data_IF_488832899702
#
_entry.id   IF_488832899702
#
_cell.length_a   1.000
_cell.length_b   1.000
_cell.length_c   1.000
_cell.angle_alpha   90.00
_cell.angle_beta   90.00
_cell.angle_gamma   90.00
#
_symmetry.space_group_name_H-M   'P 1'
#
loop_
_entity.id
_entity.type
_entity.pdbx_description
1 polymer ?
#
# COMPACT_ATOMS: atom_id res chain seq x y z
N UNK A 1 0.04 24.86 7.73
CA UNK A 1 0.54 23.64 7.05
C UNK A 1 1.46 24.24 6.39
N UNK A 2 2.71 23.96 6.68
CA UNK A 2 4.23 24.31 6.26
C UNK A 2 4.41 23.52 5.05
N UNK A 3 3.95 23.90 3.85
CA UNK A 3 5.04 23.61 2.44
C UNK A 3 6.47 23.24 2.90
N UNK A 4 7.01 22.02 3.11
CA UNK A 4 8.19 22.07 3.35
C UNK A 4 8.68 22.77 2.01
N UNK A 5 9.80 23.47 1.84
CA UNK A 5 9.96 24.43 0.99
C UNK A 5 11.14 23.60 0.50
N UNK A 6 11.56 22.57 -0.92
CA UNK A 6 12.62 22.06 -0.80
C UNK A 6 13.44 22.86 -2.00
N UNK A 7 13.87 23.61 -1.13
CA UNK A 7 15.57 24.47 -2.13
C UNK A 7 16.71 23.63 -2.44
N UNK A 8 16.19 23.23 -3.62
CA UNK A 8 17.55 22.06 -4.29
C UNK A 8 18.53 23.84 -5.06
N UNK A 9 19.42 23.76 -4.70
CA UNK A 9 20.68 23.61 -5.43
C UNK A 9 20.12 23.26 -7.15
N UNK A 10 20.05 24.20 -8.13
CA UNK A 10 19.86 23.26 -9.45
C UNK A 10 20.37 22.49 -9.89
N UNK A 11 20.40 21.65 -10.67
CA UNK A 11 21.14 20.54 -11.62
C UNK A 11 22.59 21.52 -12.43
N UNK A 12 23.10 22.86 -12.37
CA UNK A 12 24.10 23.36 -12.43
C UNK A 12 25.62 22.90 -12.42
N UNK A 13 26.34 22.04 -12.81
CA UNK A 13 27.33 21.40 -12.13
C UNK A 13 28.09 22.46 -13.15
N UNK A 14 28.93 23.28 -12.01
CA UNK A 14 30.56 23.98 -13.08
C UNK A 14 31.66 23.65 -12.31
N UNK A 15 31.90 22.34 -13.28
CA UNK A 15 33.11 21.35 -13.28
C UNK A 15 34.52 21.14 -14.15
N UNK A 16 34.82 22.56 -14.60
CA UNK A 16 35.91 22.50 -15.40
C UNK A 16 37.10 21.51 -15.78
N UNK A 17 37.33 21.02 -14.66
CA UNK A 17 38.48 19.79 -14.95
C UNK A 17 37.91 18.43 -15.29
N UNK A 18 36.17 18.28 -15.25
CA UNK A 18 35.86 17.10 -15.82
C UNK A 18 35.43 17.16 -16.74
N UNK A 19 35.76 16.05 -17.53
CA UNK A 19 34.92 16.02 -19.21
C UNK A 19 33.32 16.45 -19.06
N UNK A 20 32.93 17.27 -20.31
CA UNK A 20 31.53 17.31 -20.26
C UNK A 20 30.46 16.48 -20.45
N UNK A 21 30.96 15.23 -20.97
CA UNK A 21 30.23 14.30 -20.93
C UNK A 21 29.79 13.65 -19.42
N UNK A 22 30.83 13.62 -18.78
CA UNK A 22 30.79 13.13 -17.03
C UNK A 22 30.08 13.98 -16.76
N UNK A 23 29.46 15.45 -16.92
CA UNK A 23 28.91 16.09 -15.79
C UNK A 23 27.74 16.47 -16.43
N UNK A 24 27.54 16.22 -18.26
CA UNK A 24 25.99 15.58 -18.41
C UNK A 24 25.63 14.71 -18.12
N UNK A 25 26.29 13.56 -17.64
CA UNK A 25 25.80 12.10 -16.67
C UNK A 25 25.38 12.00 -15.81
N UNK A 26 26.26 13.13 -14.96
CA UNK A 26 25.96 13.28 -13.51
C UNK A 26 24.51 14.16 -13.10
N UNK A 27 24.38 15.27 -14.09
CA UNK A 27 23.17 15.85 -14.04
C UNK A 27 21.78 15.09 -14.37
N UNK A 28 22.19 14.23 -15.15
CA UNK A 28 20.70 13.10 -15.64
C UNK A 28 20.45 12.46 -14.10
N UNK A 29 21.59 11.63 -13.42
CA UNK A 29 21.81 10.73 -12.24
C UNK A 29 20.32 12.43 -11.67
N UNK A 30 20.81 13.31 -10.99
CA UNK A 30 20.75 14.08 -10.40
C UNK A 30 19.27 14.14 -10.29
N UNK A 31 18.76 14.59 -11.88
CA UNK A 31 17.17 15.10 -12.24
C UNK A 31 16.14 13.72 -11.55
N UNK A 32 17.14 12.36 -11.64
CA UNK A 32 16.66 10.60 -11.38
C UNK A 32 16.61 11.25 -10.09
N UNK A 33 17.72 11.42 -8.91
CA UNK A 33 17.07 11.63 -7.63
C UNK A 33 16.26 12.23 -6.91
N UNK A 34 16.29 13.79 -7.62
CA UNK A 34 14.95 14.46 -7.72
C UNK A 34 13.77 14.05 -7.66
N UNK A 35 13.47 13.12 -8.50
CA UNK A 35 12.47 12.40 -9.20
C UNK A 35 11.92 11.44 -7.69
N UNK A 36 13.17 10.88 -7.29
CA UNK A 36 12.63 9.87 -6.58
C UNK A 36 12.12 10.19 -4.90
N UNK A 37 12.77 11.73 -4.25
CA UNK A 37 12.62 12.28 -3.56
C UNK A 37 11.25 13.12 -3.70
N UNK A 38 10.86 13.62 -4.88
CA UNK A 38 9.39 13.87 -4.98
C UNK A 38 8.42 13.08 -4.70
N UNK A 39 8.74 11.61 -5.39
CA UNK A 39 7.62 10.30 -5.23
C UNK A 39 7.93 9.52 -4.15
N UNK A 40 8.73 9.56 -3.17
CA UNK A 40 9.02 9.25 -1.51
C UNK A 40 8.15 10.50 -0.99
N UNK A 41 8.18 11.68 -1.22
CA UNK A 41 7.76 12.89 0.04
C UNK A 41 6.17 12.93 -0.46
N UNK A 42 5.99 12.81 -1.76
CA UNK A 42 4.24 12.62 -2.31
C UNK A 42 3.49 11.07 -1.78
N UNK A 43 4.35 10.37 -1.69
CA UNK A 43 4.07 9.11 -1.70
C UNK A 43 3.79 9.07 -0.14
N UNK A 44 4.49 9.01 0.78
CA UNK A 44 4.50 9.68 2.08
C UNK A 44 3.17 10.46 2.99
N UNK A 45 2.95 11.70 1.98
CA UNK A 45 1.61 12.73 2.33
C UNK A 45 0.22 11.78 1.85
N UNK A 46 0.47 11.36 0.58
CA UNK A 46 -0.67 10.24 0.54
C UNK A 46 -1.06 9.50 1.48
N UNK A 47 0.05 8.44 1.81
CA UNK A 47 -0.32 7.50 2.80
C UNK A 47 -0.86 8.33 4.42
N UNK A 48 -0.20 9.12 4.60
CA UNK A 48 -0.90 9.78 5.86
C UNK A 48 -2.69 10.15 6.04
N UNK A 49 -2.10 10.63 4.83
CA UNK A 49 -4.02 11.41 4.17
C UNK A 49 -4.49 9.71 4.25
N UNK A 50 -4.51 9.12 3.54
CA UNK A 50 -5.16 7.97 3.62
C UNK A 50 -5.18 7.25 5.28
N UNK A 51 -4.61 7.25 5.87
CA UNK A 51 -4.28 6.41 7.16
C UNK A 51 -5.57 6.84 7.66
N UNK A 52 -5.51 8.32 7.72
CA UNK A 52 -6.53 8.98 8.54
C UNK A 52 -8.20 9.39 7.53
N UNK A 53 -8.28 8.85 6.52
CA UNK A 53 -9.82 8.43 6.02
C UNK A 53 -10.05 7.40 6.55
N UNK A 54 -9.11 6.30 6.67
CA UNK A 54 -9.49 4.93 7.37
C UNK A 54 -9.85 4.42 8.37
N UNK A 55 -9.40 5.55 9.27
CA UNK A 55 -10.26 5.73 10.74
C UNK A 55 -11.72 6.08 10.59
N UNK A 56 -11.41 6.79 9.25
CA UNK A 56 -13.18 7.54 9.24
C UNK A 56 -13.98 6.35 8.51
N UNK A 57 -13.79 5.50 8.08
CA UNK A 57 -14.28 4.02 7.62
C UNK A 57 -14.72 3.08 8.30
N UNK A 58 -14.42 2.75 9.97
CA UNK A 58 -14.61 1.82 10.50
C UNK A 58 -16.16 1.96 11.25
N UNK A 59 -16.83 2.61 10.85
CA UNK A 59 -18.27 3.06 11.41
C UNK A 59 -19.01 2.02 10.45
N UNK A 60 -20.62 1.94 11.37
CA UNK A 60 -21.84 1.39 10.98
C UNK A 60 -22.34 2.19 9.89
N UNK A 61 -22.67 1.03 8.82
CA UNK A 61 -23.28 1.68 7.57
C UNK A 61 -24.63 2.71 7.51
N UNK A 62 -24.55 3.69 7.31
CA UNK A 62 -25.82 4.94 7.64
C UNK A 62 -26.77 4.33 7.58
N UNK A 63 -27.78 4.61 8.27
CA UNK A 63 -29.00 4.71 8.77
C UNK A 63 -29.80 5.12 7.29
N UNK A 64 -29.32 5.58 6.82
CA UNK A 64 -30.12 6.38 4.91
C UNK A 64 -29.73 5.55 3.94
N UNK A 65 -28.61 4.37 3.81
CA UNK A 65 -28.29 3.55 2.83
C UNK A 65 -28.92 2.67 3.04
N UNK A 66 -29.06 1.87 4.25
CA UNK A 66 -29.83 0.77 4.73
C UNK A 66 -31.05 1.09 4.45
N UNK A 67 -32.16 2.17 4.62
CA UNK A 67 -33.60 2.59 4.65
C UNK A 67 -33.64 2.61 2.78
N UNK A 68 -32.79 3.27 2.24
CA UNK A 68 -32.94 3.27 0.56
C UNK A 68 -32.55 1.78 -0.22
N UNK A 69 -31.99 0.86 0.54
CA UNK A 69 -31.84 -0.51 -0.03
C UNK A 69 -33.11 -0.74 0.32
N UNK A 70 -33.54 -1.40 1.81
CA UNK A 70 -35.29 -1.84 1.59
C UNK A 70 -36.05 -1.24 1.08
N UNK A 71 -35.98 0.13 1.01
CA UNK A 71 -37.09 0.57 -0.60
C UNK A 71 -37.21 -0.04 -1.61
N UNK A 72 -36.02 -0.25 -2.27
CA UNK A 72 -35.86 -0.61 -3.56
C UNK A 72 -36.07 -2.03 -3.80
N UNK A 73 -35.93 -2.97 -2.44
CA UNK A 73 -36.13 -4.39 -2.62
C UNK A 73 -37.59 -4.47 -2.16
N UNK A 74 -38.29 -3.63 -1.37
CA UNK A 74 -39.38 -3.66 -1.42
C UNK A 74 -40.71 -3.26 -2.84
N UNK A 75 -39.62 -2.43 -3.78
CA UNK A 75 -40.52 -2.24 -4.85
C UNK A 75 -40.43 -3.14 -5.58
N UNK A 76 -39.10 -3.94 -5.83
CA UNK A 76 -39.19 -5.38 -6.85
C UNK A 76 -39.89 -6.35 -6.03
N UNK A 77 -40.33 -6.60 -5.00
CA UNK A 77 -41.11 -7.68 -4.25
C UNK A 77 -41.81 -7.47 -4.30
N UNK A 78 -42.80 -6.33 -4.48
CA UNK A 78 -44.23 -6.22 -4.97
C UNK A 78 -44.65 -6.98 -6.72
N UNK A 79 -43.37 -6.44 -7.47
CA UNK A 79 -43.98 -7.27 -8.58
C UNK A 79 -43.50 -8.59 -9.13
N UNK A 80 -43.51 -9.37 -8.02
CA UNK A 80 -43.33 -10.35 -7.88
C UNK A 80 -45.27 -11.06 -7.43
N UNK A 81 -45.33 -11.70 -9.05
CA UNK A 81 -46.60 -12.45 -9.01
C UNK A 81 -47.22 -13.41 -7.40
N UNK A 82 -48.55 -13.63 -7.27
CA UNK A 82 -49.08 -14.43 -5.69
C UNK A 82 -48.83 -16.00 -6.61
N UNK A 83 -48.81 -16.35 -7.37
CA UNK A 83 -48.62 -17.83 -8.05
C UNK A 83 -47.17 -18.49 -7.46
N UNK A 84 -46.38 -17.97 -7.04
CA UNK A 84 -45.13 -18.52 -6.75
C UNK A 84 -45.31 -19.37 -5.54
N UNK A 85 -44.59 -20.59 -5.37
CA UNK A 85 -44.09 -21.53 -4.55
C UNK A 85 -43.25 -20.32 -3.43
N UNK A 86 -43.49 -21.60 -2.45
CA UNK A 86 -42.53 -20.81 -1.33
C UNK A 86 -40.94 -20.76 -1.66
N UNK A 87 -40.46 -22.34 -2.07
CA UNK A 87 -38.94 -21.96 -2.80
C UNK A 87 -38.48 -20.81 -3.81
N UNK A 88 -39.70 -20.89 -4.87
CA UNK A 88 -39.59 -19.88 -5.90
C UNK A 88 -39.62 -18.59 -5.70
N UNK A 89 -40.29 -17.82 -4.55
CA UNK A 89 -40.60 -16.87 -3.86
C UNK A 89 -38.69 -16.42 -3.16
N UNK A 90 -38.71 -17.60 -2.38
CA UNK A 90 -37.56 -17.32 -1.71
C UNK A 90 -36.40 -17.29 -2.86
N UNK A 91 -35.81 -17.87 -3.92
CA UNK A 91 -34.76 -17.08 -4.71
C UNK A 91 -35.28 -16.16 -5.62
N UNK A 92 -36.75 -15.81 -5.55
CA UNK A 92 -36.36 -14.55 -6.35
C UNK A 92 -36.18 -13.32 -5.52
N UNK A 93 -36.25 -13.32 -4.39
CA UNK A 93 -36.03 -12.34 -3.10
C UNK A 93 -34.51 -12.27 -2.99
N UNK A 94 -33.52 -13.65 -3.14
CA UNK A 94 -32.39 -13.43 -2.52
C UNK A 94 -31.70 -12.95 -4.22
N UNK A 95 -32.68 -12.94 -5.53
CA UNK A 95 -32.18 -12.35 -6.50
C UNK A 95 -32.48 -11.00 -6.75
N UNK A 96 -33.27 -10.84 -6.08
CA UNK A 96 -34.10 -9.22 -5.70
C UNK A 96 -32.63 -8.53 -5.19
N UNK A 97 -32.25 -8.88 -4.01
CA UNK A 97 -31.24 -8.64 -2.87
C UNK A 97 -29.84 -8.16 -3.65
N UNK A 98 -29.77 -9.37 -4.45
CA UNK A 98 -28.17 -8.95 -5.25
C UNK A 98 -28.57 -8.00 -6.50
N UNK A 99 -29.47 -7.92 -7.02
CA UNK A 99 -29.57 -7.16 -8.12
C UNK A 99 -29.78 -5.58 -7.53
N UNK A 100 -30.10 -5.57 -6.90
CA UNK A 100 -30.32 -4.29 -5.97
C UNK A 100 -29.17 -3.42 -5.14
N UNK A 101 -28.39 -5.11 -4.79
CA UNK A 101 -27.10 -4.37 -4.43
C UNK A 101 -25.73 -3.99 -5.44
N UNK A 102 -26.35 -4.91 -6.68
CA UNK A 102 -25.69 -4.34 -7.88
C UNK A 102 -26.15 -2.81 -8.42
N UNK A 103 -27.07 -2.83 -8.31
CA UNK A 103 -27.72 -1.36 -8.72
C UNK A 103 -26.87 -0.06 -8.05
N UNK A 104 -27.66 -0.59 -6.88
CA UNK A 104 -26.76 0.58 -5.79
C UNK A 104 -24.96 1.01 -5.31
N UNK A 105 -24.49 -0.07 -6.35
CA UNK A 105 -23.34 -0.01 -5.97
C UNK A 105 -22.97 1.15 -7.79
N UNK A 106 -23.73 0.37 -8.47
CA UNK A 106 -23.70 0.85 -9.94
C UNK A 106 -23.80 2.23 -10.04
N UNK A 107 -24.24 2.80 -9.00
CA UNK A 107 -25.47 4.14 -8.88
C UNK A 107 -24.28 5.02 -8.52
N UNK A 108 -23.80 4.13 -7.06
CA UNK A 108 -22.14 5.18 -6.50
C UNK A 108 -21.44 5.38 -7.10
N UNK A 109 -20.86 4.12 -8.13
CA UNK A 109 -19.47 4.39 -8.80
C UNK A 109 -19.80 5.37 -10.16
N UNK A 110 -21.05 5.20 -10.30
CA UNK A 110 -21.18 6.55 -11.46
C UNK A 110 -21.48 8.32 -10.89
N UNK A 111 -21.84 7.55 -9.90
CA UNK A 111 -21.68 9.50 -9.07
C UNK A 111 -19.85 9.76 -8.55
N UNK A 112 -18.81 9.03 -8.75
CA UNK A 112 -17.74 9.02 -8.78
C UNK A 112 -17.50 8.62 -7.07
N UNK A 113 -18.33 7.89 -6.95
CA UNK A 113 -17.47 7.02 -5.33
C UNK A 113 -16.51 5.36 -5.57
N UNK A 114 -15.72 5.77 -5.02
CA UNK A 114 -14.28 4.71 -4.66
C UNK A 114 -14.69 4.11 -4.23
N UNK A 115 -14.90 2.60 -4.35
CA UNK A 115 -15.11 1.13 -2.93
C UNK A 115 -14.44 1.55 -2.54
N UNK A 116 -15.07 1.30 -0.68
CA UNK A 116 -14.08 0.83 0.27
C UNK A 116 -12.66 0.16 -0.11
N UNK A 117 -13.05 -1.26 -0.03
CA UNK A 117 -12.32 -1.55 -0.50
C UNK A 117 -10.66 -1.50 -1.41
N UNK A 118 -11.42 -0.25 -2.20
CA UNK A 118 -10.15 0.40 -2.94
C UNK A 118 -9.54 1.48 -2.17
N UNK A 119 -9.98 1.63 -1.73
CA UNK A 119 -9.18 3.29 -0.68
C UNK A 119 -8.89 2.05 0.82
N UNK A 120 -9.46 1.18 1.33
CA UNK A 120 -8.36 0.34 1.57
C UNK A 120 -7.01 -0.45 1.19
N UNK A 121 -7.01 -0.07 0.05
CA UNK A 121 -6.19 -0.97 -0.85
C UNK A 121 -5.19 0.34 -1.01
N UNK A 122 -5.74 1.90 -1.25
CA UNK A 122 -4.58 2.63 -1.15
C UNK A 122 -3.67 2.87 -0.83
N UNK A 123 -3.89 2.80 0.76
CA UNK A 123 -3.23 2.96 1.70
C UNK A 123 -1.22 2.07 1.33
N UNK A 124 -1.94 0.69 0.81
CA UNK A 124 -0.73 -0.34 0.46
C UNK A 124 -0.02 0.24 -0.68
N UNK A 125 -0.65 0.54 -1.70
CA UNK A 125 -0.01 1.42 -2.97
C UNK A 125 0.99 2.48 -2.36
N UNK A 126 0.76 3.34 -1.76
CA UNK A 126 1.60 4.49 -1.24
C UNK A 126 2.81 4.05 -0.30
N UNK A 127 2.41 2.99 0.28
CA UNK A 127 3.17 2.53 1.25
C UNK A 127 4.60 1.95 -0.16
N UNK A 128 3.75 1.37 -1.09
CA UNK A 128 4.96 0.68 -1.73
C UNK A 128 5.59 1.99 -2.94
N UNK A 129 4.94 2.76 -2.75
CA UNK A 129 5.78 4.11 -3.94
C UNK A 129 7.27 4.83 -3.01
N UNK A 130 6.40 4.98 -1.29
CA UNK A 130 7.51 5.38 -0.69
C UNK A 130 8.41 4.24 -0.45
N UNK A 131 8.64 3.22 -0.37
CA UNK A 131 9.53 2.22 0.01
C UNK A 131 10.42 2.13 -1.67
N UNK A 132 9.82 2.48 -3.04
CA UNK A 132 10.01 2.39 -4.41
C UNK A 132 11.30 3.78 -4.07
N UNK A 133 10.52 4.86 -3.78
CA UNK A 133 11.14 6.10 -3.85
C UNK A 133 12.79 6.29 -3.39
N UNK A 134 12.20 5.86 -1.88
CA UNK A 134 13.60 5.81 -0.87
C UNK A 134 14.64 4.69 -1.38
N UNK A 135 14.15 3.44 -1.92
CA UNK A 135 15.25 2.84 -2.78
C UNK A 135 16.06 3.64 -3.90
N UNK A 136 15.01 3.81 -4.84
CA UNK A 136 15.78 4.53 -5.91
C UNK A 136 16.82 5.48 -5.17
N UNK A 137 16.64 6.64 -4.28
CA UNK A 137 17.81 7.53 -3.65
C UNK A 137 19.00 6.67 -3.22
N UNK A 138 18.83 5.43 -2.76
CA UNK A 138 19.61 4.57 -2.03
C UNK A 138 20.86 4.28 -3.56
N UNK A 139 19.59 3.79 -4.60
CA UNK A 139 20.44 2.99 -5.91
C UNK A 139 21.23 4.76 -6.66
N UNK A 140 20.56 5.36 -6.63
CA UNK A 140 20.89 6.88 -7.62
C UNK A 140 22.62 7.46 -6.39
N UNK A 141 22.36 7.45 -5.19
CA UNK A 141 23.61 7.82 -4.80
C UNK A 141 24.98 6.80 -5.02
N UNK A 142 24.23 5.54 -5.18
CA UNK A 142 25.24 4.29 -5.41
C UNK A 142 26.03 5.22 -6.55
N UNK A 143 24.88 5.07 -7.60
CA UNK A 143 25.38 4.83 -9.18
C UNK A 143 26.84 6.82 -9.09
N UNK A 144 25.61 8.03 -8.92
CA UNK A 144 26.40 8.90 -8.22
C UNK A 144 28.16 8.45 -7.64
N UNK A 145 28.10 8.05 -6.61
CA UNK A 145 29.43 7.56 -6.30
C UNK A 145 30.20 7.08 -6.79
N UNK A 146 30.16 5.92 -7.74
CA UNK A 146 30.83 5.83 -8.58
C UNK A 146 32.07 5.86 -9.27
N UNK A 147 31.67 7.58 -9.77
CA UNK A 147 32.73 7.53 -10.75
C UNK A 147 33.89 8.55 -10.28
N UNK A 148 34.88 8.21 -10.98
CA UNK A 148 36.35 8.61 -9.89
C UNK A 148 36.20 10.04 -9.80
N UNK A 149 35.64 11.15 -10.72
CA UNK A 149 35.64 12.48 -10.41
C UNK A 149 34.84 12.89 -9.54
N UNK A 150 33.73 12.20 -8.82
CA UNK A 150 32.77 12.66 -7.79
C UNK A 150 33.44 12.84 -6.31
N UNK A 151 32.87 13.89 -5.76
CA UNK A 151 33.69 14.11 -4.44
C UNK A 151 33.45 13.28 -3.51
N UNK A 152 34.26 12.39 -2.27
CA UNK A 152 33.88 11.77 -1.29
C UNK A 152 32.62 11.97 -0.40
N UNK A 153 32.14 13.05 -0.65
CA UNK A 153 31.40 13.78 0.33
C UNK A 153 29.58 12.94 -0.28
N UNK A 154 29.59 12.29 -1.57
CA UNK A 154 28.17 11.69 -2.24
C UNK A 154 28.75 9.86 -1.14
N UNK A 155 29.25 9.70 -1.18
CA UNK A 155 30.00 8.39 -0.77
C UNK A 155 29.69 8.72 0.96
N UNK A 156 29.73 9.86 1.32
CA UNK A 156 29.17 9.85 2.78
C UNK A 156 27.80 10.10 3.12
N UNK A 157 27.30 10.76 1.91
CA UNK A 157 25.79 10.89 1.63
C UNK A 157 25.14 9.50 1.52
N UNK A 158 25.93 8.59 0.71
CA UNK A 158 25.29 7.29 1.07
C UNK A 158 25.29 6.64 1.67
N UNK A 159 26.26 6.56 2.80
CA UNK A 159 26.37 5.85 3.82
C UNK A 159 25.46 6.31 5.24
N UNK A 160 25.44 7.94 5.16
CA UNK A 160 24.45 8.17 5.94
C UNK A 160 23.31 7.77 5.75
N UNK A 161 22.62 7.74 4.79
CA UNK A 161 21.31 7.27 4.18
C UNK A 161 20.93 6.16 4.10
N UNK A 162 22.60 5.16 4.32
CA UNK A 162 22.04 3.31 4.57
C UNK A 162 22.02 3.22 6.06
N UNK A 163 22.75 4.05 6.64
CA UNK A 163 22.92 4.26 8.30
C UNK A 163 21.79 4.74 8.79
N UNK A 164 20.80 5.72 8.11
CA UNK A 164 19.53 6.24 8.72
C UNK A 164 18.65 5.12 8.55
N UNK A 165 18.62 4.83 7.35
CA UNK A 165 17.77 3.41 6.81
C UNK A 165 17.98 1.88 6.96
N UNK A 166 18.69 1.36 8.26
CA UNK A 166 19.30 0.23 7.91
C UNK A 166 18.32 -1.15 7.52
N UNK A 167 17.04 -1.26 7.61
CA UNK A 167 16.33 -1.96 7.00
C UNK A 167 15.58 -2.06 6.01
N UNK A 168 15.86 -0.80 5.02
CA UNK A 168 15.18 -0.54 3.98
C UNK A 168 15.55 -1.64 2.87
N UNK A 169 16.63 -2.30 2.84
CA UNK A 169 16.47 -3.25 1.71
C UNK A 169 16.07 -4.34 2.31
N UNK A 170 15.78 -4.88 3.23
CA UNK A 170 15.53 -5.81 3.88
C UNK A 170 13.68 -6.06 3.73
N UNK A 171 13.19 -4.69 4.17
CA UNK A 171 11.44 -4.49 3.93
C UNK A 171 11.68 -4.34 1.92
N UNK A 172 12.17 -3.78 1.36
CA UNK A 172 12.20 -3.67 0.34
C UNK A 172 11.68 -4.84 -0.95
N UNK A 173 13.03 -5.78 -0.45
CA UNK A 173 13.14 -7.12 -0.61
C UNK A 173 11.90 -8.02 -0.18
N UNK A 174 11.48 -7.85 1.05
CA UNK A 174 10.04 -8.53 1.15
C UNK A 174 8.85 -8.32 0.84
N UNK A 175 8.60 -6.89 0.01
CA UNK A 175 7.95 -6.26 -0.54
C UNK A 175 7.83 -6.87 -1.85
N UNK A 176 9.16 -6.96 -2.43
CA UNK A 176 8.93 -7.66 -4.09
C UNK A 176 9.09 -9.46 -3.93
N UNK A 177 8.87 -9.97 -3.30
CA UNK A 177 8.93 -11.50 -2.66
C UNK A 177 7.64 -11.51 -2.07
N UNK A 178 6.16 -11.13 -2.36
CA UNK A 178 5.30 -11.43 -1.57
C UNK A 178 4.36 -12.47 -1.80
N UNK A 179 4.68 -13.56 -2.96
CA UNK A 179 4.48 -14.46 -3.75
C UNK A 179 4.77 -15.57 -2.78
N UNK A 180 6.31 -15.55 -2.13
CA UNK A 180 7.17 -16.57 -1.74
C UNK A 180 6.75 -16.22 -0.19
N UNK A 181 6.48 -15.20 0.54
CA UNK A 181 6.19 -15.23 1.64
C UNK A 181 4.76 -15.49 1.35
N UNK A 182 3.99 -15.28 1.02
CA UNK A 182 2.02 -16.23 1.26
C UNK A 182 2.62 -17.52 1.02
N UNK A 183 3.42 -18.39 0.24
CA UNK A 183 4.00 -19.83 0.22
C UNK A 183 5.25 -20.10 1.53
N UNK A 184 5.17 -19.05 2.94
CA UNK A 184 6.43 -19.25 3.83
C UNK A 184 7.68 -19.66 3.29
N UNK A 185 8.23 -19.16 1.83
CA UNK A 185 9.41 -18.66 1.74
C UNK A 185 9.81 -18.21 1.94
N UNK A 186 11.59 -17.85 2.32
CA UNK A 186 12.32 -16.49 2.27
C UNK A 186 12.77 -16.05 0.89
N UNK A 187 13.29 -14.84 0.81
CA UNK A 187 14.24 -14.58 -0.33
C UNK A 187 14.86 -15.35 -1.11
N UNK A 188 15.34 -16.43 -0.69
CA UNK A 188 15.72 -17.79 -1.29
C UNK A 188 14.81 -18.90 -1.54
N UNK A 189 13.66 -18.72 -1.69
CA UNK A 189 13.30 -19.33 -2.17
C UNK A 189 12.99 -21.21 -1.03
N UNK A 190 13.80 -20.39 0.60
CA UNK A 190 13.96 -21.84 1.38
C UNK A 190 12.36 -21.40 2.51
N UNK A 191 11.94 -22.53 3.12
CA UNK A 191 10.61 -22.32 3.93
C UNK A 191 11.12 -21.82 5.20
N UNK A 192 10.37 -20.73 5.49
CA UNK A 192 10.50 -20.33 6.92
C UNK A 192 9.82 -20.97 8.31
N UNK A 193 10.61 -21.30 9.02
CA UNK A 193 10.46 -21.66 9.96
C UNK A 193 9.84 -20.86 11.31
N UNK A 194 8.55 -20.87 11.40
CA UNK A 194 7.48 -20.26 12.01
C UNK A 194 8.02 -20.26 12.91
N UNK A 195 8.29 -19.17 14.00
CA UNK A 195 8.19 -19.43 15.30
C UNK A 195 7.16 -20.07 16.03
N UNK A 196 7.02 -20.28 17.32
CA UNK A 196 5.48 -20.23 17.84
C UNK A 196 4.95 -19.60 18.58
N UNK A 197 4.04 -18.70 17.91
CA UNK A 197 3.12 -17.43 18.71
C UNK A 197 2.67 -17.89 19.51
N UNK A 198 3.27 -17.73 21.04
CA UNK A 198 2.94 -17.51 22.08
C UNK A 198 1.80 -16.36 22.43
N UNK A 199 0.72 -16.92 22.42
CA UNK A 199 -0.59 -15.87 22.60
C UNK A 199 -0.80 -16.06 24.22
N UNK A 200 0.07 -15.47 24.82
CA UNK A 200 -0.50 -15.36 26.22
C UNK A 200 -1.75 -15.04 26.80
N UNK A 201 -3.40 -15.67 26.20
CA UNK A 201 -4.53 -15.27 26.88
C UNK A 201 -4.49 -15.73 27.90
N UNK A 202 -4.61 -14.61 28.53
CA UNK A 202 -5.10 -14.76 30.11
C UNK A 202 -6.47 -15.76 30.18
N UNK A 203 -5.85 -17.34 31.11
CA UNK A 203 -6.88 -18.08 31.36
C UNK A 203 -6.55 -19.57 31.27
N UNK A 204 -5.99 -20.18 31.87
CA UNK A 204 -6.06 -21.78 32.57
C UNK A 204 -5.43 -22.90 31.28
N UNK A 205 -4.21 -22.75 30.99
CA UNK A 205 -3.87 -23.67 30.92
C UNK A 205 -4.39 -25.28 31.02
N UNK A 206 -5.55 -26.28 30.88
CA UNK A 206 -5.53 -27.82 31.08
C UNK A 206 -4.42 -28.57 30.42
N UNK A 207 -3.85 -28.88 32.03
CA UNK A 207 -2.82 -30.14 30.99
C UNK A 207 -3.63 -31.60 30.79
N UNK A 208 -3.71 -31.91 30.20
CA UNK A 208 -3.68 -33.02 29.79
C UNK A 208 -2.54 -33.97 30.32
N UNK A 209 -3.04 -34.99 30.98
CA UNK A 209 -2.25 -35.87 31.59
C UNK A 209 -1.80 -36.89 30.77
N UNK A 210 -0.28 -37.08 30.77
CA UNK A 210 0.05 -38.12 29.80
C UNK A 210 -0.36 -39.50 30.25
N UNK A 211 -1.28 -40.06 29.48
CA UNK A 211 -1.13 -41.72 29.07
C UNK A 211 0.11 -42.20 28.18
N UNK A 212 1.33 -42.81 29.09
CA UNK A 212 1.91 -44.08 28.50
C UNK A 212 1.00 -45.01 28.73
N UNK A 213 1.35 -46.63 28.62
CA UNK A 213 2.35 -47.44 28.47
C UNK A 213 3.20 -47.28 27.78
#
# INVERSE_FOLDING_TARGET
>A
MFPFELTYPGHWLDCPAVPEGDVHEARIVFIVLESHLADAALALRLFEQQGANLVRFTGTEPEAIYRRRREMELELERELGPDLSPEERWEACERIRFDVEVSMKRQRWAAGEIPEAHLRRAIFLYAQAFLFGLDGIGKTLTALGSAAWVPGAVTTAREDFYRSLPTLAGVRDTSHHLEDRARRRDRRGKQIAVKPVMNVLGGRVAQRPSEGP
#
